data_IF_467141093203
#
_entry.id   IF_467141093203
#
_cell.length_a   1.000
_cell.length_b   1.000
_cell.length_c   1.000
_cell.angle_alpha   90.00
_cell.angle_beta   90.00
_cell.angle_gamma   90.00
#
_symmetry.space_group_name_H-M   'P 1'
#
loop_
_entity.id
_entity.type
_entity.pdbx_description
1 polymer ?
#
# COMPACT_ATOMS: atom_id res chain seq x y z
N UNK A 1 10.01 13.00 18.76
CA UNK A 1 10.35 11.31 18.26
C UNK A 1 10.93 11.13 16.65
N UNK A 2 12.14 11.04 16.49
CA UNK A 2 12.24 11.08 14.91
C UNK A 2 12.17 9.87 14.60
N UNK A 3 11.08 10.12 13.72
CA UNK A 3 10.51 8.87 12.78
C UNK A 3 11.45 8.35 11.80
N UNK A 4 12.29 6.89 11.97
CA UNK A 4 13.18 6.70 10.95
C UNK A 4 11.93 5.95 9.37
N UNK A 5 12.85 7.00 8.50
CA UNK A 5 11.51 6.56 7.17
C UNK A 5 12.97 5.51 6.81
N UNK A 6 13.19 4.15 6.10
CA UNK A 6 13.48 3.62 5.20
C UNK A 6 13.19 3.36 3.69
N UNK A 7 13.87 3.29 2.98
CA UNK A 7 13.65 3.44 1.56
C UNK A 7 12.98 2.40 1.26
N UNK A 8 11.88 1.88 0.15
CA UNK A 8 11.02 1.11 -0.16
C UNK A 8 11.26 1.22 -1.72
N UNK A 9 11.69 0.33 -2.33
CA UNK A 9 11.65 -0.62 -3.94
C UNK A 9 11.33 -1.31 -4.71
N UNK A 10 9.99 -1.34 -5.05
CA UNK A 10 9.11 -2.19 -5.20
C UNK A 10 8.89 -2.06 -6.61
N UNK A 11 9.24 -3.34 -7.43
CA UNK A 11 8.89 -3.46 -8.76
C UNK A 11 7.75 -3.86 -9.24
N UNK A 12 6.98 -2.83 -9.70
CA UNK A 12 5.45 -3.52 -10.47
C UNK A 12 5.18 -3.04 -11.80
N UNK A 13 4.13 -3.60 -12.43
CA UNK A 13 3.92 -3.43 -13.40
C UNK A 13 3.17 -1.81 -14.27
N UNK A 14 4.04 -0.93 -14.98
CA UNK A 14 3.28 0.51 -15.14
C UNK A 14 2.11 0.78 -14.69
N UNK A 15 0.83 -0.26 -15.61
CA UNK A 15 -0.54 0.15 -15.99
C UNK A 15 -1.01 -0.26 -14.63
N UNK A 16 -0.37 -1.08 -13.55
CA UNK A 16 -1.41 -1.44 -12.54
C UNK A 16 -0.63 0.02 -11.28
N UNK A 17 0.42 0.19 -11.47
CA UNK A 17 0.72 1.50 -10.40
C UNK A 17 0.00 2.72 -11.34
N UNK A 18 -0.36 2.79 -12.46
CA UNK A 18 -1.28 4.39 -12.86
C UNK A 18 -2.61 4.15 -12.37
N UNK A 19 -3.27 2.99 -12.15
CA UNK A 19 -4.38 3.01 -11.74
C UNK A 19 -4.73 2.75 -10.46
N UNK A 20 -3.30 2.35 -9.46
CA UNK A 20 -3.54 2.02 -7.99
C UNK A 20 -2.96 4.07 -7.40
N UNK A 21 -2.42 4.51 -8.41
CA UNK A 21 -1.90 5.93 -8.12
C UNK A 21 -3.44 6.77 -8.39
N UNK A 22 -4.37 6.85 -9.40
CA UNK A 22 -5.57 7.23 -9.86
C UNK A 22 -6.41 6.96 -8.58
N UNK A 23 -6.60 6.06 -8.09
CA UNK A 23 -7.34 5.22 -7.09
C UNK A 23 -7.10 6.31 -5.92
N UNK A 24 -5.76 5.75 -5.18
CA UNK A 24 -5.37 6.67 -3.82
C UNK A 24 -5.20 8.08 -4.06
N UNK A 25 -5.20 8.71 -5.49
CA UNK A 25 -4.91 10.12 -5.24
C UNK A 25 -6.89 10.38 -5.55
N UNK A 26 -7.35 10.01 -5.50
CA UNK A 26 -8.60 10.67 -5.41
C UNK A 26 -9.21 10.28 -3.95
N UNK A 27 -8.81 9.60 -3.32
CA UNK A 27 -8.99 9.28 -1.82
C UNK A 27 -7.83 10.23 -1.03
N UNK A 28 -7.12 11.06 -1.96
CA UNK A 28 -6.71 12.05 -1.15
C UNK A 28 -5.54 11.73 -0.44
N UNK A 29 -4.65 10.57 -1.01
CA UNK A 29 -3.60 9.22 -0.68
C UNK A 29 -2.40 9.25 -1.85
N UNK A 30 -1.22 9.99 -1.51
CA UNK A 30 0.00 9.45 -2.09
C UNK A 30 0.01 7.62 -1.62
N UNK A 31 0.54 7.28 -3.12
CA UNK A 31 1.25 5.10 -2.89
C UNK A 31 2.18 5.34 -1.88
N UNK A 32 3.05 6.11 -1.16
CA UNK A 32 3.31 5.48 0.17
C UNK A 32 2.58 5.76 1.16
N UNK A 33 2.06 6.73 1.31
CA UNK A 33 1.13 6.69 2.55
C UNK A 33 -0.06 5.70 2.38
N UNK A 34 -0.42 5.14 1.23
CA UNK A 34 -1.14 4.04 1.74
C UNK A 34 -0.84 2.52 1.70
N UNK A 35 0.28 2.34 0.84
CA UNK A 35 1.17 1.20 1.35
C UNK A 35 1.26 1.31 2.81
N UNK A 36 1.73 2.09 3.27
CA UNK A 36 2.17 2.17 4.84
C UNK A 36 0.77 1.84 5.50
N UNK A 37 -0.21 2.41 5.19
CA UNK A 37 -2.00 1.98 5.70
C UNK A 37 -1.94 0.34 5.26
N UNK A 38 -1.48 -0.17 4.48
CA UNK A 38 -1.23 -1.57 4.09
C UNK A 38 -0.90 -2.53 5.31
N UNK A 39 0.86 -2.24 5.14
CA UNK A 39 1.68 -2.39 6.27
C UNK A 39 0.93 -2.65 7.33
N UNK A 40 0.12 -1.47 8.06
CA UNK A 40 -0.08 -1.49 9.47
C UNK A 40 -1.42 -2.01 9.93
N UNK A 41 -1.98 -2.47 8.53
CA UNK A 41 -2.85 -3.46 8.64
C UNK A 41 -3.11 -4.95 8.83
N UNK A 42 -2.48 -5.15 7.52
CA UNK A 42 -1.43 -6.92 7.88
C UNK A 42 -0.93 -6.98 9.09
N UNK A 43 0.01 -6.13 10.04
CA UNK A 43 0.58 -6.02 10.87
C UNK A 43 -0.69 -6.18 12.46
N UNK A 44 -1.69 -5.50 12.19
CA UNK A 44 -2.98 -5.39 12.88
C UNK A 44 -3.49 -6.84 13.17
N UNK A 45 -4.13 -7.47 11.68
CA UNK A 45 -4.52 -8.32 11.75
C UNK A 45 -3.91 -10.21 11.44
N UNK A 46 -2.10 -9.75 12.16
CA UNK A 46 -1.79 -10.80 11.91
C UNK A 46 -1.52 -11.62 10.48
N UNK A 47 -1.87 -10.99 9.44
CA UNK A 47 -2.44 -11.86 7.90
C UNK A 47 -2.65 -10.75 6.87
N UNK A 48 -3.22 -10.88 5.71
CA UNK A 48 -3.14 -10.18 5.02
C UNK A 48 -4.32 -9.67 4.86
N UNK A 49 -5.10 -8.09 4.90
CA UNK A 49 -5.87 -7.04 5.29
C UNK A 49 -7.25 -7.20 4.39
N UNK A 50 -7.24 -8.26 3.72
CA UNK A 50 -8.04 -8.49 3.03
C UNK A 50 -8.47 -10.06 2.56
N UNK A 51 -9.96 -10.81 1.97
CA UNK A 51 -10.31 -11.76 2.17
C UNK A 51 -9.48 -12.51 0.92
N UNK A 52 -8.76 -13.64 1.57
CA UNK A 52 -7.84 -14.56 0.36
C UNK A 52 -8.84 -15.86 -0.08
N UNK A 53 -9.32 -15.36 -1.64
CA UNK A 53 -10.24 -16.41 -2.47
C UNK A 53 -9.09 -16.94 -3.64
N UNK A 54 -9.85 -18.13 -3.71
CA UNK A 54 -8.97 -18.71 -4.94
C UNK A 54 -10.43 -18.31 -5.89
N UNK A 55 -10.02 -17.50 -6.90
CA UNK A 55 -11.12 -17.27 -7.95
C UNK A 55 -12.05 -18.40 -8.63
#
# INVERSE_FOLDING_TARGET
MQTKKSNLTIRIEPELKKEASALFRSLGLDLSTATGIFYRQAIRYHGLPFEVKLD
#
